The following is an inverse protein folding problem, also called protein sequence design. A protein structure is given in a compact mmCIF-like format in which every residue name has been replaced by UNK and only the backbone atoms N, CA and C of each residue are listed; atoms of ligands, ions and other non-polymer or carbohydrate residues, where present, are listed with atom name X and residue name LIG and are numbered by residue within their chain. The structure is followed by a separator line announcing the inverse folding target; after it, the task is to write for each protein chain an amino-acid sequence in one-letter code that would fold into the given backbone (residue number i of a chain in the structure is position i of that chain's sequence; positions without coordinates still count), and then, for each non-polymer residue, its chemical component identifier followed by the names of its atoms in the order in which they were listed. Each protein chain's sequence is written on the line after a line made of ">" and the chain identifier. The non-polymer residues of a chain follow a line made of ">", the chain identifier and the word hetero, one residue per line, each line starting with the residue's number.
data_IF_185106264577
#
_entry.id   IF_185106264577
#
_cell.length_a   1.000
_cell.length_b   1.000
_cell.length_c   1.000
_cell.angle_alpha   90.00
_cell.angle_beta   90.00
_cell.angle_gamma   90.00
#
_symmetry.space_group_name_H-M   'P 1'
#
loop_
_entity.id
_entity.type
_entity.pdbx_description
1 polymer ?
#
# COMPACT_ATOMS: atom_id res chain seq x y z
N UNK A 1 27.18 -38.10 15.58
CA UNK A 1 26.62 -37.62 14.37
C UNK A 1 25.39 -37.77 14.60
N UNK A 2 24.14 -38.35 14.88
CA UNK A 2 22.70 -37.89 15.06
C UNK A 2 22.83 -36.32 15.33
N UNK A 3 23.14 -36.00 16.06
CA UNK A 3 22.55 -34.23 16.75
C UNK A 3 22.60 -33.52 15.56
N UNK A 4 23.34 -33.33 14.46
CA UNK A 4 23.46 -32.57 13.74
C UNK A 4 22.97 -32.65 12.43
N UNK A 5 22.20 -34.11 12.02
CA UNK A 5 20.99 -34.38 11.30
C UNK A 5 19.44 -33.64 11.69
N UNK A 6 19.44 -33.78 13.17
CA UNK A 6 18.38 -33.42 13.51
C UNK A 6 18.16 -31.89 13.37
N UNK A 7 18.82 -31.59 13.62
CA UNK A 7 19.09 -29.92 13.80
C UNK A 7 18.98 -29.17 12.75
N UNK A 8 19.36 -29.86 11.52
CA UNK A 8 19.39 -29.66 10.17
C UNK A 8 17.68 -29.63 9.76
N UNK A 9 16.73 -30.52 9.60
CA UNK A 9 16.09 -31.12 9.48
C UNK A 9 14.25 -29.63 10.24
N UNK A 10 14.86 -29.70 11.65
CA UNK A 10 14.49 -28.75 12.08
C UNK A 10 14.48 -27.20 11.46
N UNK A 11 15.56 -26.75 11.08
CA UNK A 11 15.88 -25.24 10.41
C UNK A 11 14.92 -25.65 9.11
N UNK A 12 15.41 -26.35 8.53
CA UNK A 12 14.77 -26.59 6.91
C UNK A 12 13.14 -26.12 7.08
N UNK A 13 12.58 -26.96 8.28
CA UNK A 13 11.23 -27.08 8.50
C UNK A 13 11.21 -25.91 8.67
N UNK A 14 11.35 -24.86 9.92
CA UNK A 14 11.23 -23.53 10.27
C UNK A 14 11.08 -22.61 8.83
N UNK A 15 12.10 -22.49 8.23
CA UNK A 15 12.68 -22.14 6.65
C UNK A 15 10.72 -22.12 6.10
N UNK A 16 10.65 -23.35 5.92
CA UNK A 16 9.05 -23.55 4.74
C UNK A 16 8.12 -23.41 5.61
N UNK A 17 8.06 -23.08 7.09
CA UNK A 17 6.80 -22.65 7.71
C UNK A 17 7.26 -20.65 7.22
N UNK A 18 8.48 -20.09 7.90
CA UNK A 18 8.30 -18.95 7.72
C UNK A 18 8.13 -18.39 6.07
N UNK A 19 8.36 -19.03 5.26
CA UNK A 19 8.84 -18.96 3.77
C UNK A 19 6.88 -19.45 3.20
N UNK A 20 6.32 -19.61 3.49
CA UNK A 20 4.83 -20.35 3.49
C UNK A 20 4.39 -18.81 3.35
N UNK A 21 2.81 -18.68 2.40
CA UNK A 21 2.11 -17.49 2.71
C UNK A 21 1.58 -17.14 4.03
N UNK A 22 1.44 -18.09 4.36
CA UNK A 22 0.49 -17.63 6.03
C UNK A 22 2.11 -17.17 6.53
N UNK A 23 3.10 -17.78 6.91
CA UNK A 23 4.41 -17.57 7.33
C UNK A 23 4.51 -15.92 7.48
N UNK A 24 4.90 -15.59 6.17
CA UNK A 24 5.36 -14.49 5.35
C UNK A 24 4.30 -13.17 6.05
N UNK A 25 2.75 -13.79 5.85
CA UNK A 25 1.48 -12.88 6.62
C UNK A 25 1.55 -12.14 8.07
N UNK A 26 1.86 -13.53 8.94
CA UNK A 26 2.19 -13.39 10.36
C UNK A 26 3.77 -12.61 10.58
N UNK A 27 4.64 -12.94 9.61
CA UNK A 27 5.60 -11.95 9.98
C UNK A 27 5.80 -10.61 9.20
N UNK A 28 5.23 -10.59 8.00
CA UNK A 28 5.05 -9.03 7.78
C UNK A 28 4.33 -8.10 8.81
N UNK A 29 2.65 -8.98 9.47
CA UNK A 29 2.26 -8.29 10.06
C UNK A 29 2.71 -7.86 11.78
N UNK A 30 3.72 -8.53 12.42
CA UNK A 30 4.56 -8.47 13.55
C UNK A 30 5.67 -7.29 12.58
N UNK A 31 6.42 -7.31 11.27
CA UNK A 31 7.15 -6.33 10.88
C UNK A 31 6.94 -4.85 11.31
N UNK A 32 5.64 -4.59 10.32
CA UNK A 32 4.22 -3.34 10.39
C UNK A 32 3.93 -3.04 11.97
N UNK A 33 3.78 -4.23 12.92
CA UNK A 33 3.56 -3.92 14.18
C UNK A 33 4.64 -3.13 14.78
N UNK A 34 6.02 -3.54 14.58
CA UNK A 34 7.34 -2.94 15.05
C UNK A 34 8.03 -1.69 14.69
N UNK A 35 7.49 -1.54 13.29
CA UNK A 35 7.72 -0.44 12.74
C UNK A 35 6.86 0.65 12.90
N UNK A 36 5.89 0.77 13.17
CA UNK A 36 4.89 1.55 13.65
C UNK A 36 4.92 1.86 15.43
N UNK A 37 5.19 1.07 16.01
CA UNK A 37 6.07 1.29 17.54
C UNK A 37 7.07 2.02 17.34
N UNK A 38 8.10 2.02 16.72
CA UNK A 38 9.40 2.91 16.80
C UNK A 38 8.98 4.09 16.10
N UNK A 39 8.40 4.13 15.12
CA UNK A 39 7.89 5.06 14.09
C UNK A 39 7.20 6.49 14.80
N UNK A 40 6.27 5.69 16.07
CA UNK A 40 5.33 6.36 16.75
C UNK A 40 6.14 7.50 17.98
N UNK A 41 6.83 6.41 18.28
CA UNK A 41 7.86 6.70 19.25
C UNK A 41 8.64 8.08 19.08
N UNK A 42 10.01 7.81 17.58
CA UNK A 42 10.50 8.73 16.75
C UNK A 42 9.90 9.71 16.84
N UNK A 43 8.46 9.95 16.56
CA UNK A 43 7.84 11.41 15.76
C UNK A 43 7.36 11.98 16.69
N UNK A 44 6.55 11.07 17.79
CA UNK A 44 6.01 12.06 18.74
C UNK A 44 6.57 12.34 19.99
N UNK A 45 8.17 11.80 19.69
CA UNK A 45 9.07 12.47 20.44
C UNK A 45 9.89 14.30 20.44
N UNK A 46 9.07 14.44 19.10
CA UNK A 46 8.80 15.98 18.59
C UNK A 46 8.19 16.61 18.51
N UNK A 47 7.23 16.15 19.79
CA UNK A 47 5.99 17.00 19.81
C UNK A 47 6.70 17.58 21.18
N UNK A 48 6.52 18.98 21.70
CA UNK A 48 6.86 19.55 22.87
C UNK A 48 5.25 18.87 23.91
N UNK A 49 6.21 18.10 24.93
CA UNK A 49 4.78 17.60 25.73
C UNK A 49 3.53 18.40 26.24
N UNK A 50 3.62 19.72 26.14
CA UNK A 50 2.02 20.87 26.39
C UNK A 50 1.37 20.48 24.83
N UNK A 51 1.68 19.77 23.75
CA UNK A 51 0.55 19.31 22.88
C UNK A 51 0.34 18.06 23.14
N UNK A 52 0.69 16.82 23.66
CA UNK A 52 0.17 15.55 23.72
C UNK A 52 -1.65 15.56 24.29
N UNK A 53 -2.49 14.99 23.53
CA UNK A 53 -3.36 14.99 23.14
C UNK A 53 -5.07 15.68 22.61
N UNK A 54 -3.82 16.69 22.46
CA UNK A 54 -5.04 17.66 21.45
C UNK A 54 -5.55 16.86 20.28
N UNK A 55 -6.48 16.96 19.71
CA UNK A 55 -7.26 16.12 18.40
C UNK A 55 -6.77 17.19 17.64
N UNK A 56 -7.02 16.46 16.01
CA UNK A 56 -6.59 17.19 15.24
C UNK A 56 -8.32 18.20 14.80
N UNK A 57 -9.27 17.68 14.99
CA UNK A 57 -10.12 19.02 14.81
C UNK A 57 -9.94 19.97 15.68
N UNK A 58 -9.40 20.11 16.84
CA UNK A 58 -9.09 21.32 17.80
C UNK A 58 -8.29 22.27 17.05
N UNK A 59 -6.75 21.43 16.19
CA UNK A 59 -6.02 22.33 16.14
C UNK A 59 -6.37 22.74 14.31
N UNK A 60 -7.46 22.20 13.78
CA UNK A 60 -8.12 22.52 12.66
C UNK A 60 -9.12 24.23 12.84
N UNK A 61 -9.84 24.15 14.14
CA UNK A 61 -10.44 25.05 14.50
C UNK A 61 -10.34 25.97 15.25
N UNK A 62 -8.83 25.98 16.18
CA UNK A 62 -7.99 26.71 16.10
C UNK A 62 -7.57 27.60 15.75
N UNK A 63 -7.02 27.27 14.26
CA UNK A 63 -6.34 27.39 13.36
C UNK A 63 -7.58 28.51 12.54
N UNK A 64 -8.36 28.48 11.54
CA UNK A 64 -9.70 29.00 11.18
C UNK A 64 -9.94 29.83 12.22
N UNK A 65 -10.09 30.44 13.52
CA UNK A 65 -10.38 31.09 14.20
C UNK A 65 -9.59 32.16 14.30
N UNK A 66 -7.82 32.09 14.63
CA UNK A 66 -6.93 32.93 14.52
C UNK A 66 -6.77 33.21 13.11
N UNK A 67 -7.16 32.61 12.13
CA UNK A 67 -6.86 33.04 10.18
C UNK A 67 -8.38 34.70 10.57
N UNK A 68 -9.40 33.87 10.75
CA UNK A 68 -10.14 35.26 10.77
C UNK A 68 -10.26 36.19 11.44
N UNK A 69 -9.52 36.13 13.16
CA UNK A 69 -8.97 37.01 13.52
C UNK A 69 -7.91 38.10 13.45
N UNK A 70 -6.96 37.38 12.49
CA UNK A 70 -6.17 37.94 11.66
C UNK A 70 -6.96 38.79 10.69
N UNK A 71 -7.66 38.04 9.80
CA UNK A 71 -8.26 39.13 8.61
C UNK A 71 -9.11 40.34 9.47
N UNK A 72 -9.74 39.86 10.34
CA UNK A 72 -11.08 40.68 11.06
C UNK A 72 -10.21 42.10 11.57
N UNK A 73 -8.83 41.76 11.97
CA UNK A 73 -8.51 42.57 12.78
C UNK A 73 -7.93 43.89 12.11
N UNK A 74 -8.30 45.56 12.08
CA UNK A 74 -8.68 46.56 11.40
C UNK A 74 -6.96 47.04 10.87
N UNK A 75 -6.34 46.58 11.16
CA UNK A 75 -4.80 47.03 11.15
C UNK A 75 -3.90 46.44 10.20
N UNK A 76 -3.91 45.15 9.38
CA UNK A 76 -3.21 44.39 8.63
C UNK A 76 -3.34 44.64 7.39
N UNK A 77 -2.45 45.23 6.76
CA UNK A 77 -2.31 45.52 5.36
C UNK A 77 -2.04 43.98 4.42
N UNK A 78 -2.42 44.34 3.30
CA UNK A 78 -2.29 43.12 2.58
C UNK A 78 -0.95 42.15 2.98
N UNK A 79 0.06 42.36 3.11
CA UNK A 79 1.24 41.97 3.04
C UNK A 79 1.26 41.52 4.80
N UNK A 80 0.98 42.31 5.67
CA UNK A 80 0.75 41.92 6.86
C UNK A 80 0.03 40.54 6.88
N UNK A 81 -0.77 40.81 6.59
CA UNK A 81 -2.08 39.68 6.51
C UNK A 81 -1.73 38.15 5.97
N UNK A 82 -0.28 38.19 4.55
CA UNK A 82 -0.31 36.93 4.08
C UNK A 82 1.25 37.01 4.87
N UNK A 83 1.94 37.42 5.38
CA UNK A 83 3.16 37.31 6.29
C UNK A 83 2.48 36.36 7.36
N UNK A 84 1.42 36.58 8.14
CA UNK A 84 1.02 36.14 9.66
C UNK A 84 -0.02 34.92 9.18
N UNK A 85 -0.61 35.06 8.24
CA UNK A 85 -1.05 33.76 7.54
C UNK A 85 -0.51 33.21 7.11
N UNK A 86 0.79 33.22 6.68
CA UNK A 86 2.32 31.96 6.35
C UNK A 86 2.68 31.12 7.60
N UNK A 87 2.86 32.31 8.58
CA UNK A 87 3.17 31.58 9.81
C UNK A 87 2.43 31.14 10.49
N UNK A 88 0.87 31.29 10.49
CA UNK A 88 -0.15 30.46 10.73
C UNK A 88 -0.16 29.46 10.59
N UNK A 89 -0.06 29.24 8.82
CA UNK A 89 -0.27 28.23 8.19
C UNK A 89 1.01 26.96 8.89
N UNK A 90 2.16 27.73 8.53
CA UNK A 90 3.01 26.73 9.36
C UNK A 90 3.15 25.92 10.79
N UNK A 91 2.75 27.10 11.81
CA UNK A 91 2.19 26.35 12.75
C UNK A 91 1.48 25.19 12.70
N UNK A 92 -0.02 25.76 12.02
CA UNK A 92 -0.96 24.71 11.68
C UNK A 92 -0.29 23.30 11.37
N UNK A 93 0.32 23.21 10.38
CA UNK A 93 1.17 22.55 9.71
C UNK A 93 2.10 21.15 10.44
N UNK A 94 2.72 21.80 11.19
CA UNK A 94 3.41 21.47 11.88
C UNK A 94 2.91 20.70 13.44
N UNK A 95 1.78 21.38 13.78
CA UNK A 95 1.03 20.43 14.61
C UNK A 95 0.41 19.43 14.03
N UNK A 96 -0.50 19.62 13.01
CA UNK A 96 -1.41 18.27 12.73
C UNK A 96 -0.49 17.37 12.05
N UNK A 97 0.69 17.86 11.64
CA UNK A 97 1.55 16.39 10.32
C UNK A 97 2.24 15.61 12.10
N UNK A 98 2.12 16.22 13.40
CA UNK A 98 2.71 15.19 14.31
C UNK A 98 1.72 14.53 15.03
N UNK A 99 0.11 15.07 15.19
CA UNK A 99 -1.33 14.20 15.35
C UNK A 99 -1.42 13.54 14.44
N UNK A 100 -0.72 13.46 13.49
CA UNK A 100 -0.64 12.34 12.40
C UNK A 100 -0.35 11.21 12.78
N UNK A 101 0.67 11.34 13.70
CA UNK A 101 1.41 9.72 14.12
C UNK A 101 0.79 9.45 15.78
N UNK A 102 -0.60 8.65 14.97
CA UNK A 102 -1.28 7.48 15.76
C UNK A 102 -0.68 6.32 15.65
N UNK A 103 -0.70 5.36 16.37
CA UNK A 103 -0.43 4.05 15.96
C UNK A 103 -1.21 3.25 14.72
N UNK A 104 -2.22 3.58 14.60
CA UNK A 104 -3.38 2.97 13.28
C UNK A 104 -2.53 3.95 12.02
N UNK A 105 -2.07 5.30 11.99
CA UNK A 105 -1.64 5.99 11.19
C UNK A 105 0.58 5.40 10.72
N UNK A 106 0.91 4.89 11.68
CA UNK A 106 1.90 4.55 11.66
C UNK A 106 2.18 3.52 11.15
N UNK A 107 1.05 2.31 11.38
CA UNK A 107 0.84 1.35 11.11
C UNK A 107 0.92 1.16 9.47
N UNK A 108 0.11 1.76 8.75
CA UNK A 108 0.08 2.22 7.57
C UNK A 108 0.75 2.96 6.88
N UNK A 109 1.53 3.77 7.37
CA UNK A 109 2.74 4.43 7.20
C UNK A 109 3.46 3.29 7.08
N UNK A 110 4.12 2.30 7.28
CA UNK A 110 5.18 1.07 7.67
C UNK A 110 4.26 0.31 5.85
N UNK A 111 3.01 -0.31 6.32
CA UNK A 111 2.80 -0.67 5.50
C UNK A 111 2.52 -0.17 3.99
N UNK A 112 2.19 1.25 3.97
CA UNK A 112 2.56 1.75 2.23
C UNK A 112 3.96 1.76 2.21
N UNK A 113 4.74 2.25 2.92
CA UNK A 113 6.33 2.03 2.68
C UNK A 113 6.99 0.68 2.07
N UNK A 114 6.72 -0.15 2.93
CA UNK A 114 7.48 -1.45 2.33
C UNK A 114 6.43 -1.86 0.78
N UNK A 115 5.17 -1.48 1.16
CA UNK A 115 3.97 -1.82 -0.42
C UNK A 115 4.57 -1.00 -1.32
N UNK A 116 5.46 0.09 -1.25
CA UNK A 116 5.79 0.94 -2.49
C UNK A 116 4.78 1.71 -2.75
N UNK A 117 4.11 2.31 -2.02
CA UNK A 117 2.05 2.47 -2.22
C UNK A 117 2.83 4.63 -2.15
N UNK A 118 3.22 4.53 -0.68
CA UNK A 118 3.78 5.74 -0.31
C UNK A 118 2.94 6.82 -0.44
N UNK A 119 1.60 7.08 0.16
CA UNK A 119 0.78 8.17 0.44
C UNK A 119 1.32 9.38 0.97
N UNK A 120 2.55 9.93 1.18
CA UNK A 120 3.36 11.06 1.64
C UNK A 120 2.43 11.67 2.85
N UNK A 121 1.27 10.85 3.45
CA UNK A 121 0.18 11.77 4.27
C UNK A 121 1.22 12.07 5.40
N UNK A 122 0.82 10.68 6.13
CA UNK A 122 2.42 10.78 7.62
C UNK A 122 3.64 9.93 6.80
N UNK A 123 4.84 11.06 6.93
CA UNK A 123 5.99 11.05 6.73
C UNK A 123 7.10 11.71 7.43
N UNK A 124 8.21 10.66 7.96
CA UNK A 124 8.91 11.52 8.86
C UNK A 124 9.77 12.88 8.54
N UNK A 125 9.91 13.59 9.95
CA UNK A 125 10.37 14.61 9.50
C UNK A 125 11.47 14.82 10.17
N UNK A 126 12.06 14.09 11.51
CA UNK A 126 13.32 13.77 12.35
C UNK A 126 13.60 13.28 11.40
N UNK A 127 15.00 13.43 11.45
CA UNK A 127 16.31 12.51 10.79
C UNK A 127 17.01 11.10 11.23
N UNK A 128 16.25 10.84 12.31
CA UNK A 128 15.99 9.43 12.86
C UNK A 128 15.30 8.69 12.39
N UNK A 129 13.97 9.08 12.05
CA UNK A 129 12.67 9.02 11.36
C UNK A 129 12.80 8.19 9.69
N UNK A 130 13.76 8.88 9.48
CA UNK A 130 13.82 8.80 8.32
C UNK A 130 15.05 8.25 7.86
N UNK A 131 16.24 7.69 8.48
CA UNK A 131 17.33 7.31 8.89
C UNK A 131 16.13 5.55 8.65
N UNK A 132 15.74 5.48 9.55
CA UNK A 132 14.99 3.93 10.14
C UNK A 132 14.13 3.89 9.19
N UNK A 133 13.19 4.63 8.44
CA UNK A 133 12.91 4.29 6.73
C UNK A 133 13.28 3.73 5.98
N UNK A 134 14.54 4.57 5.87
CA UNK A 134 15.40 3.95 4.69
C UNK A 134 15.78 2.51 5.10
N UNK A 135 16.78 2.17 6.31
CA UNK A 135 16.51 0.80 6.85
C UNK A 135 15.73 -0.20 6.67
N UNK A 136 14.47 0.34 7.02
CA UNK A 136 13.52 -0.43 7.40
C UNK A 136 12.64 -0.62 5.86
N UNK A 137 13.16 0.12 4.81
CA UNK A 137 13.10 -0.47 3.32
C UNK A 137 13.24 -0.98 3.03
N UNK A 138 14.94 -1.13 3.29
CA UNK A 138 15.48 -2.08 2.89
C UNK A 138 15.58 -3.74 3.07
N UNK A 139 14.82 -3.73 4.14
CA UNK A 139 14.64 -5.22 4.50
C UNK A 139 13.07 -5.49 4.00
N UNK A 140 12.06 -4.80 4.75
CA UNK A 140 10.96 -4.70 3.78
C UNK A 140 10.16 -4.83 2.12
N UNK A 141 11.03 -4.23 1.52
CA UNK A 141 10.00 -4.25 0.25
C UNK A 141 10.80 -5.82 -0.54
N UNK A 142 11.91 -6.31 -0.16
CA UNK A 142 12.28 -7.33 -0.74
C UNK A 142 11.25 -8.49 -0.23
N UNK A 143 11.09 -8.78 0.94
CA UNK A 143 10.14 -9.00 2.04
C UNK A 143 8.56 -9.47 1.12
N UNK A 144 7.95 -8.01 1.47
CA UNK A 144 6.67 -8.03 0.66
C UNK A 144 6.98 -8.17 -0.72
N UNK A 145 8.23 -8.47 -1.97
CA UNK A 145 7.76 -8.81 -3.03
C UNK A 145 7.62 -10.30 -3.25
N UNK A 146 8.39 -10.93 -1.97
CA UNK A 146 8.41 -12.28 -2.15
C UNK A 146 6.74 -12.64 -1.75
N UNK A 147 6.14 -12.02 -0.73
CA UNK A 147 4.76 -12.29 -0.52
C UNK A 147 3.44 -11.82 -1.50
N UNK A 148 4.11 -10.72 -1.98
CA UNK A 148 2.83 -10.83 -3.10
C UNK A 148 3.22 -11.35 -4.14
N UNK A 149 4.22 -11.96 -4.81
CA UNK A 149 4.10 -13.27 -6.18
C UNK A 149 3.82 -14.50 -5.40
N UNK A 150 3.43 -14.62 -4.05
CA UNK A 150 2.61 -15.71 -3.48
C UNK A 150 1.86 -15.74 -3.18
N UNK A 151 1.12 -14.67 -2.84
CA UNK A 151 -0.25 -13.93 -2.70
C UNK A 151 -0.81 -14.84 -4.04
N UNK A 152 -0.42 -13.67 -5.42
CA UNK A 152 -0.67 -13.84 -6.77
C UNK A 152 -1.20 -15.07 -6.95
N UNK A 153 -0.16 -16.10 -6.89
CA UNK A 153 0.15 -17.35 -7.06
C UNK A 153 -0.86 -18.58 -6.58
N UNK A 154 -1.35 -18.09 -4.93
CA UNK A 154 -2.14 -18.26 -4.40
C UNK A 154 -3.60 -18.11 -5.01
N UNK A 155 -4.12 -16.93 -5.09
CA UNK A 155 -6.00 -16.04 -5.56
C UNK A 155 -5.62 -16.63 -7.09
N UNK A 156 -4.10 -16.66 -8.19
CA UNK A 156 -4.75 -17.87 -9.19
C UNK A 156 -5.24 -18.88 -9.26
N UNK A 157 -4.79 -19.95 -8.15
CA UNK A 157 -5.29 -20.81 -8.29
C UNK A 157 -6.69 -21.21 -7.73
N UNK A 158 -7.08 -20.28 -6.58
CA UNK A 158 -8.58 -20.66 -6.44
C UNK A 158 -9.27 -20.07 -7.32
N UNK A 159 -8.99 -19.34 -7.95
CA UNK A 159 -9.96 -18.07 -8.61
C UNK A 159 -10.13 -19.51 -10.15
N UNK A 160 -8.96 -20.05 -10.14
CA UNK A 160 -9.08 -21.06 -11.18
C UNK A 160 -10.05 -22.37 -10.78
N UNK A 161 -9.38 -22.49 -9.54
CA UNK A 161 -10.56 -23.40 -9.14
C UNK A 161 -11.90 -23.26 -8.70
N UNK A 162 -12.61 -21.61 -8.64
CA UNK A 162 -14.30 -21.58 -8.36
C UNK A 162 -14.60 -20.75 -9.91
N UNK A 163 -14.11 -20.39 -10.85
CA UNK A 163 -14.46 -19.76 -12.05
C UNK A 163 -14.84 -21.03 -12.99
N UNK A 164 -16.04 -20.89 -13.55
CA UNK A 164 -16.26 -21.46 -14.75
C UNK A 164 -15.22 -21.65 -15.86
N UNK A 165 -15.12 -22.66 -16.32
CA UNK A 165 -13.94 -23.08 -17.47
C UNK A 165 -14.78 -22.35 -18.59
N UNK A 166 -15.46 -21.76 -19.03
CA UNK A 166 -15.39 -20.73 -19.92
C UNK A 166 -14.70 -19.54 -19.65
N UNK A 167 -14.94 -18.96 -18.26
CA UNK A 167 -13.76 -17.69 -17.83
C UNK A 167 -12.46 -18.13 -18.21
N UNK A 168 -12.18 -19.12 -18.07
CA UNK A 168 -10.52 -20.42 -17.96
C UNK A 168 -10.19 -20.14 -19.67
N UNK A 169 -10.46 -20.41 -20.47
CA UNK A 169 -10.46 -20.24 -21.79
C UNK A 169 -9.70 -19.66 -22.55
N UNK A 170 -8.49 -19.32 -22.14
CA UNK A 170 -7.34 -18.60 -22.70
C UNK A 170 -6.69 -19.64 -23.27
N UNK A 171 -5.51 -19.22 -24.39
CA UNK A 171 -4.80 -20.10 -24.54
C UNK A 171 -4.29 -21.34 -24.00
N UNK A 172 -4.22 -22.50 -24.06
CA UNK A 172 -2.87 -23.21 -23.23
C UNK A 172 -1.58 -23.41 -23.41
N UNK A 173 -0.73 -22.61 -22.40
CA UNK A 173 0.54 -22.59 -22.47
C UNK A 173 0.78 -24.06 -21.82
N UNK A 174 1.67 -24.89 -23.10
CA UNK A 174 2.23 -26.24 -22.49
C UNK A 174 3.45 -25.90 -21.66
N UNK A 175 3.34 -25.13 -20.36
CA UNK A 175 4.55 -25.70 -19.66
C UNK A 175 3.88 -25.22 -18.83
N UNK A 176 3.61 -26.26 -17.28
CA UNK A 176 3.55 -25.64 -15.72
C UNK A 176 2.44 -25.70 -15.35
N UNK A 177 1.39 -26.48 -14.98
CA UNK A 177 0.38 -26.79 -14.74
C UNK A 177 -0.77 -26.23 -14.31
N UNK A 178 -2.16 -26.16 -14.93
CA UNK A 178 -3.23 -25.44 -14.18
C UNK A 178 -3.51 -24.69 -15.01
N UNK A 179 -5.06 -24.20 -15.82
CA UNK A 179 -5.47 -23.02 -16.59
C UNK A 179 -5.37 -21.90 -16.04
N UNK A 180 -4.74 -21.40 -16.91
CA UNK A 180 -4.26 -20.01 -16.35
C UNK A 180 -5.14 -19.12 -17.03
N UNK A 181 -5.63 -17.90 -16.17
CA UNK A 181 -6.71 -16.88 -16.56
C UNK A 181 -6.15 -16.27 -17.53
N UNK A 182 -7.17 -15.80 -17.96
CA UNK A 182 -6.63 -15.05 -19.51
C UNK A 182 -6.40 -13.62 -19.24
N UNK A 183 -5.82 -13.08 -20.09
CA UNK A 183 -5.21 -11.13 -19.40
C UNK A 183 -6.67 -10.35 -19.31
N UNK A 184 -7.71 -10.88 -20.33
CA UNK A 184 -8.91 -10.02 -20.32
C UNK A 184 -9.46 -10.29 -18.63
N UNK A 185 -9.54 -11.49 -17.81
CA UNK A 185 -10.33 -11.77 -17.12
C UNK A 185 -9.74 -11.09 -15.57
N UNK A 186 -8.14 -11.26 -15.80
CA UNK A 186 -7.21 -10.28 -15.04
C UNK A 186 -7.97 -8.92 -14.54
N UNK A 187 -7.88 -8.72 -15.93
CA UNK A 187 -8.09 -7.23 -15.63
C UNK A 187 -9.80 -6.56 -15.19
N UNK A 188 -10.41 -7.57 -15.80
CA UNK A 188 -12.22 -7.52 -14.98
C UNK A 188 -11.94 -7.57 -13.42
N UNK A 189 -11.08 -8.52 -12.98
CA UNK A 189 -11.41 -8.68 -11.87
C UNK A 189 -10.68 -7.70 -10.68
N UNK A 190 -9.64 -7.05 -11.27
CA UNK A 190 -9.01 -5.42 -10.69
C UNK A 190 -10.34 -4.28 -10.90
N UNK A 191 -10.64 -4.43 -12.01
CA UNK A 191 -11.54 -3.48 -12.08
C UNK A 191 -12.80 -3.51 -11.23
N UNK A 192 -13.63 -4.77 -11.45
CA UNK A 192 -14.37 -5.14 -10.11
C UNK A 192 -14.29 -4.70 -8.74
N UNK A 193 -12.78 -5.29 -8.26
CA UNK A 193 -12.33 -4.66 -7.29
C UNK A 193 -11.83 -3.14 -6.85
N UNK A 194 -12.15 -3.06 -7.55
CA UNK A 194 -11.37 -1.35 -7.73
C UNK A 194 -13.13 -0.77 -7.35
N UNK A 195 -14.24 -0.92 -8.16
CA UNK A 195 -15.23 -0.75 -7.73
C UNK A 195 -16.33 -1.61 -6.64
N UNK A 196 -15.53 -2.16 -6.14
CA UNK A 196 -15.75 -2.54 -4.78
C UNK A 196 -15.01 -2.19 -3.50
N UNK A 197 -13.83 -1.73 -3.99
CA UNK A 197 -13.26 -0.28 -2.65
C UNK A 197 -14.02 0.88 -2.90
N UNK A 198 -14.87 1.38 -4.01
CA UNK A 198 -15.74 2.45 -4.25
C UNK A 198 -16.80 2.04 -3.42
N UNK A 199 -17.47 1.05 -3.12
CA UNK A 199 -18.57 1.11 -1.92
C UNK A 199 -18.13 1.42 -1.01
N UNK A 200 -16.71 0.00 -0.39
CA UNK A 200 -16.13 0.50 0.38
C UNK A 200 -15.82 1.49 1.34
N UNK A 201 -15.33 2.23 0.71
CA UNK A 201 -14.66 3.60 1.56
C UNK A 201 -16.10 4.82 0.67
N UNK A 202 -17.27 4.39 0.24
CA UNK A 202 -18.10 5.22 0.49
C UNK A 202 -18.79 5.17 1.77
N UNK A 203 -18.62 3.87 1.98
CA UNK A 203 -19.48 3.73 3.23
C UNK A 203 -18.34 3.92 4.45
N UNK A 204 -17.33 4.34 4.58
CA UNK A 204 -16.11 4.52 5.97
C UNK A 204 -15.95 6.26 5.75
N UNK A 205 -15.79 6.38 4.93
CA UNK A 205 -15.16 7.93 4.70
C UNK A 205 -15.65 8.98 3.84
N UNK A 206 -17.41 8.91 3.76
CA UNK A 206 -18.27 9.73 3.16
C UNK A 206 -17.62 9.83 1.69
N UNK A 207 -17.17 8.99 1.00
CA UNK A 207 -16.21 9.81 -0.19
C UNK A 207 -17.66 9.39 -0.93
N UNK A 208 -17.48 9.72 -2.43
CA UNK A 208 -18.21 9.54 -3.86
C UNK A 208 -17.93 8.02 -4.00
N UNK A 209 -18.68 7.43 -4.75
CA UNK A 209 -18.32 5.49 -4.92
C UNK A 209 -17.02 5.66 -6.10
N UNK A 210 -17.22 6.62 -6.98
CA UNK A 210 -16.07 6.83 -7.92
C UNK A 210 -14.75 7.52 -7.39
N UNK A 211 -14.37 8.33 -6.13
CA UNK A 211 -13.57 8.85 -5.61
C UNK A 211 -13.02 7.15 -4.58
N UNK A 212 -13.90 6.85 -4.30
CA UNK A 212 -13.52 5.28 -3.19
C UNK A 212 -12.63 4.29 -4.53
N UNK A 213 -12.95 4.02 -5.19
CA UNK A 213 -12.98 3.37 -6.59
C UNK A 213 -11.89 3.64 -7.31
N UNK A 214 -11.41 5.17 -7.36
CA UNK A 214 -9.88 5.52 -7.68
C UNK A 214 -9.03 5.92 -6.33
N UNK A 215 -9.24 5.83 -5.31
CA UNK A 215 -8.18 5.99 -4.18
C UNK A 215 -7.50 4.05 -4.38
N UNK A 216 -8.85 3.35 -4.67
CA UNK A 216 -8.45 2.02 -4.37
C UNK A 216 -7.07 1.33 -5.78
N UNK A 217 -7.91 1.85 -6.93
CA UNK A 217 -6.83 1.36 -8.01
C UNK A 217 -5.46 2.37 -7.98
N UNK A 218 -5.45 3.59 -7.82
CA UNK A 218 -4.12 4.19 -7.61
C UNK A 218 -3.30 3.56 -6.04
N UNK A 219 -4.05 3.08 -5.50
CA UNK A 219 -3.11 2.39 -4.06
C UNK A 219 -2.55 1.42 -4.51
N UNK A 220 -3.40 0.25 -5.38
CA UNK A 220 -3.03 -1.65 -5.31
C UNK A 220 -2.31 -1.77 -6.58
N UNK A 221 -2.22 -0.47 -7.27
CA UNK A 221 -0.91 -0.19 -8.63
C UNK A 221 0.05 0.65 -8.04
N UNK A 222 0.22 0.80 -6.23
CA UNK A 222 1.34 1.11 -6.20
C UNK A 222 1.92 2.59 -6.90
N UNK A 223 0.52 3.50 -7.44
CA UNK A 223 0.94 4.73 -8.13
C UNK A 223 0.82 5.87 -6.74
N UNK A 224 0.09 5.41 -5.59
CA UNK A 224 0.16 6.43 -4.23
C UNK A 224 -0.48 7.66 -4.43
N UNK A 225 -1.26 8.41 -4.78
CA UNK A 225 -0.97 9.76 -4.62
C UNK A 225 -1.04 10.67 -3.62
N UNK A 226 -2.05 9.66 -2.97
CA UNK A 226 -1.94 10.43 -1.46
C UNK A 226 -2.82 11.63 -1.24
N UNK A 227 -3.80 11.89 -2.62
CA UNK A 227 -4.62 13.01 -2.36
C UNK A 227 -6.01 12.46 -1.68
N UNK A 228 -5.90 10.84 -1.60
CA UNK A 228 -7.00 10.31 -0.85
C UNK A 228 -6.64 9.47 0.42
N UNK A 229 -6.57 9.59 1.50
CA UNK A 229 -6.41 8.70 2.61
C UNK A 229 -7.35 7.95 3.50
N UNK A 230 -7.55 6.85 3.92
CA UNK A 230 -8.75 6.67 4.52
C UNK A 230 -8.46 7.14 6.51
N UNK A 231 -9.46 7.95 6.96
CA UNK A 231 -9.55 8.06 8.01
C UNK A 231 -9.58 6.93 8.91
N UNK A 232 -8.09 6.78 9.37
CA UNK A 232 -8.18 5.29 10.58
C UNK A 232 -8.45 5.63 11.87
N UNK A 233 -9.53 6.00 12.19
CA UNK A 233 -10.20 6.31 13.37
C UNK A 233 -10.19 5.09 14.55
N UNK A 234 -10.60 3.61 13.40
CA UNK A 234 -10.91 2.55 14.41
C UNK A 234 -10.08 1.41 13.59
N UNK A 235 -9.83 0.59 14.73
CA UNK A 235 -9.10 -0.66 14.59
C UNK A 235 -9.77 -1.67 12.99
N UNK A 236 -10.99 -1.54 13.11
CA UNK A 236 -11.94 -2.09 12.18
C UNK A 236 -11.58 -1.58 10.78
N UNK A 237 -11.78 -0.49 10.86
CA UNK A 237 -11.59 0.51 9.81
C UNK A 237 -10.08 0.15 8.81
N UNK A 238 -8.92 0.09 9.81
CA UNK A 238 -7.71 -0.31 9.65
C UNK A 238 -7.12 -1.54 8.93
N UNK A 239 -8.17 -2.01 9.84
CA UNK A 239 -7.71 -4.07 9.48
C UNK A 239 -8.84 -4.29 8.04
N UNK A 240 -10.09 -3.38 7.51
CA UNK A 240 -10.73 -3.23 6.50
C UNK A 240 -9.94 -3.07 5.09
N UNK A 241 -9.43 -2.00 5.76
CA UNK A 241 -8.43 -1.15 4.56
C UNK A 241 -7.28 -1.86 4.30
N UNK A 242 -6.64 -2.56 5.28
CA UNK A 242 -5.53 -3.49 4.95
C UNK A 242 -5.42 -4.41 3.86
N UNK A 243 -7.07 -5.26 4.58
CA UNK A 243 -7.09 -6.89 3.99
C UNK A 243 -7.54 -6.32 1.87
N UNK A 244 -8.01 -5.17 2.17
CA UNK A 244 -8.58 -4.35 0.84
C UNK A 244 -7.51 -4.55 -0.08
N UNK A 245 -6.64 -3.54 0.82
CA UNK A 245 -5.73 -3.15 -0.41
C UNK A 245 -4.39 -4.83 -0.82
N UNK A 246 -4.27 -5.71 0.51
CA UNK A 246 -3.50 -6.90 0.28
C UNK A 246 -4.20 -7.58 -1.20
N UNK A 247 -5.88 -7.89 -1.34
CA UNK A 247 -6.30 -8.43 -1.89
C UNK A 247 -6.20 -7.84 -3.23
N UNK A 248 -5.60 -6.67 -3.68
CA UNK A 248 -5.93 -6.02 -4.39
C UNK A 248 -4.60 -6.00 -5.39
N UNK A 249 -3.41 -5.90 -4.07
CA UNK A 249 -1.74 -6.06 -4.78
C UNK A 249 -2.00 -7.39 -4.94
N UNK A 250 -2.25 -8.59 -4.90
CA UNK A 250 -2.55 -9.89 -5.54
C UNK A 250 -2.94 -10.07 -6.71
N UNK A 251 -4.50 -9.49 -6.67
CA UNK A 251 -4.98 -8.93 -8.20
C UNK A 251 -3.86 -8.31 -9.21
N UNK A 252 -3.35 -6.85 -8.91
CA UNK A 252 -2.55 -6.35 -9.73
C UNK A 252 -1.49 -7.40 -10.28
N UNK A 253 -0.69 -7.91 -9.72
CA UNK A 253 0.26 -9.04 -9.47
C UNK A 253 -0.19 -9.81 -10.70
N UNK A 254 -1.21 -10.81 -10.25
CA UNK A 254 -2.03 -11.81 -11.45
C UNK A 254 -2.16 -10.50 -12.53
N UNK A 255 -2.56 -9.78 -13.07
CA UNK A 255 -2.77 -8.83 -14.08
C UNK A 255 -1.25 -8.80 -14.64
N UNK A 256 -0.08 -8.46 -13.95
CA UNK A 256 1.23 -8.37 -14.10
C UNK A 256 1.72 -9.48 -14.70
N UNK A 257 1.52 -11.30 -14.17
CA UNK A 257 1.95 -12.31 -14.48
C UNK A 257 1.81 -12.07 -15.70
N UNK A 258 -0.01 -12.07 -16.21
CA UNK A 258 -0.50 -12.06 -17.47
C UNK A 258 -0.31 -11.41 -18.65
N UNK A 259 0.19 -10.02 -18.02
CA UNK A 259 0.93 -9.24 -19.18
C UNK A 259 2.26 -9.75 -19.75
N UNK A 260 3.10 -10.37 -18.35
CA UNK A 260 4.28 -10.66 -19.11
C UNK A 260 4.25 -11.85 -19.94
N UNK A 261 3.31 -12.64 -19.65
CA UNK A 261 3.25 -13.76 -20.42
C UNK A 261 3.05 -13.80 -22.02
N UNK A 262 1.87 -12.42 -21.76
CA UNK A 262 1.26 -12.08 -23.32
C UNK A 262 2.28 -11.34 -23.84
N UNK A 263 2.94 -10.40 -23.59
CA UNK A 263 4.55 -9.58 -23.60
C UNK A 263 5.27 -10.93 -24.45
N UNK A 264 6.00 -11.55 -23.89
CA UNK A 264 6.46 -12.94 -24.22
C UNK A 264 6.41 -13.62 -25.35
N UNK A 265 5.17 -14.10 -25.10
CA UNK A 265 4.04 -14.73 -26.64
C UNK A 265 4.68 -14.25 -27.60
N UNK A 266 4.01 -12.60 -27.59
CA UNK A 266 4.43 -11.80 -29.10
C UNK A 266 5.51 -11.48 -29.30
N UNK A 267 6.36 -11.53 -28.56
CA UNK A 267 7.91 -11.49 -29.03
C UNK A 267 8.37 -12.70 -29.30
N UNK A 268 8.00 -14.00 -29.35
CA UNK A 268 8.40 -14.93 -29.88
C UNK A 268 7.53 -14.89 -31.39
N UNK A 269 6.42 -14.92 -30.99
CA UNK A 269 5.77 -14.82 -32.73
C UNK A 269 6.66 -13.76 -33.42
N UNK A 270 6.92 -12.90 -33.23
CA UNK A 270 7.70 -11.64 -34.05
C UNK A 270 8.74 -12.40 -34.35
N UNK A 271 9.26 -13.23 -33.54
CA UNK A 271 10.57 -13.34 -33.76
C UNK A 271 10.55 -14.62 -34.96
N UNK A 272 9.71 -15.63 -34.78
CA UNK A 272 9.36 -16.66 -35.70
C UNK A 272 8.98 -15.98 -37.17
N UNK A 273 8.63 -14.62 -36.97
CA UNK A 273 8.04 -14.45 -38.45
C UNK A 273 9.19 -13.67 -39.37
N UNK A 274 10.65 -13.36 -38.50
CA UNK A 274 11.57 -12.60 -38.96
C UNK A 274 12.59 -13.99 -39.76
N UNK A 275 12.60 -14.65 -38.70
CA UNK A 275 13.49 -16.05 -39.05
C UNK A 275 12.96 -16.70 -40.45
N UNK A 276 11.63 -16.74 -40.85
CA UNK A 276 10.58 -17.35 -41.80
C UNK A 276 11.57 -16.24 -43.00
N UNK A 277 11.12 -15.31 -43.05
CA UNK A 277 11.79 -14.11 -43.87
C UNK A 277 13.04 -14.03 -44.48
N UNK A 278 14.03 -14.18 -43.28
CA UNK A 278 15.22 -14.37 -43.89
C UNK A 278 15.91 -15.63 -44.29
N UNK A 279 15.13 -17.09 -44.63
CA UNK A 279 15.09 -17.97 -45.04
C UNK A 279 14.06 -17.77 -46.61
N UNK A 280 13.46 -17.02 -46.67
CA UNK A 280 13.22 -17.07 -47.78
C UNK A 280 13.40 -16.42 -48.97
N UNK A 281 15.08 -15.34 -48.38
CA UNK A 281 16.08 -14.51 -49.38
C UNK A 281 16.87 -15.17 -49.54
#
# INVERSE_FOLDING_TARGET
>A
MKAASSSGATVSLAVKHLASLRGLTVLLLLYTCLGAGVMMQLENSQLPHKRRGLQVEDVDRNFLYKLYEIRTSKLVSREDFVAASKKQIAKWQEIRSALEWSFNSAFLYCFTLYTTIGYGHAHPVSAAGKLFSLLYSVLGIPLFLVFAGRLSARLQRWLSSKLPSALLAGKRTSEGGGDSLPLWTSAVLLTAHSLAGGVLYAATEDWPVGDGAYFSLVSVSSVGLGDLTPGLDSRAKLGACLLHLTLGIGLCGLLMDRLNSWLDSALQEAAATEDHKGKAE
#
